data_IF_711757415700
#
_entry.id   IF_711757415700
#
_cell.length_a   1.000
_cell.length_b   1.000
_cell.length_c   1.000
_cell.angle_alpha   90.00
_cell.angle_beta   90.00
_cell.angle_gamma   90.00
#
_symmetry.space_group_name_H-M   'P 1'
#
loop_
_entity.id
_entity.type
_entity.pdbx_description
1 polymer ?
#
# COMPACT_ATOMS: atom_id res chain seq x y z
N UNK A 1 -44.14 -85.21 5.30
CA UNK A 1 -45.35 -85.03 3.79
C UNK A 1 -45.38 -83.22 4.03
N UNK A 2 -45.51 -82.40 2.81
CA UNK A 2 -46.00 -81.20 2.98
C UNK A 2 -44.33 -80.30 3.05
N UNK A 3 -44.62 -79.35 1.84
CA UNK A 3 -43.98 -78.10 1.35
C UNK A 3 -43.79 -77.02 2.16
N UNK A 4 -42.94 -75.83 2.25
CA UNK A 4 -43.03 -74.58 1.64
C UNK A 4 -42.88 -73.37 2.19
N UNK A 5 -41.42 -72.61 2.78
CA UNK A 5 -41.88 -71.25 2.47
C UNK A 5 -41.84 -70.36 3.86
N UNK A 6 -40.84 -69.39 3.46
CA UNK A 6 -40.45 -67.83 4.06
C UNK A 6 -40.02 -67.79 4.73
N UNK A 7 -39.01 -66.65 5.66
CA UNK A 7 -38.39 -65.85 5.29
C UNK A 7 -37.03 -65.40 5.36
N UNK A 8 -35.93 -65.49 4.92
CA UNK A 8 -34.67 -64.99 5.35
C UNK A 8 -34.25 -63.77 4.45
N UNK A 9 -34.04 -62.46 4.94
CA UNK A 9 -33.04 -61.23 4.80
C UNK A 9 -31.89 -61.57 4.12
N UNK A 10 -31.51 -60.98 2.77
CA UNK A 10 -30.09 -60.45 2.36
C UNK A 10 -30.07 -59.32 2.63
N UNK A 11 -28.48 -59.01 3.34
CA UNK A 11 -27.81 -57.63 3.58
C UNK A 11 -27.71 -57.15 1.92
N UNK A 12 -27.39 -56.33 1.56
CA UNK A 12 -27.05 -55.80 0.22
C UNK A 12 -25.47 -55.56 0.29
N UNK A 13 -24.60 -56.47 -0.52
CA UNK A 13 -23.43 -55.69 -1.27
C UNK A 13 -23.01 -56.47 -2.52
N UNK A 14 -23.55 -55.25 -3.28
CA UNK A 14 -23.69 -55.48 -4.40
C UNK A 14 -22.10 -54.39 -5.56
N UNK A 15 -21.20 -55.09 -5.42
CA UNK A 15 -20.02 -55.15 -6.47
C UNK A 15 -20.78 -55.48 -7.61
N UNK A 16 -20.80 -54.38 -8.58
CA UNK A 16 -20.96 -54.80 -10.15
C UNK A 16 -19.71 -54.91 -11.07
N UNK A 17 -19.53 -55.69 -11.79
CA UNK A 17 -18.69 -55.67 -12.60
C UNK A 17 -19.66 -55.10 -14.10
N UNK A 18 -18.95 -54.04 -14.51
CA UNK A 18 -19.26 -53.69 -15.82
C UNK A 18 -18.33 -53.80 -16.90
N UNK A 19 -18.84 -54.94 -18.08
CA UNK A 19 -17.58 -54.95 -18.93
C UNK A 19 -17.80 -54.09 -20.23
N UNK A 20 -16.29 -53.45 -20.28
CA UNK A 20 -15.96 -53.10 -21.05
C UNK A 20 -16.00 -53.33 -22.57
N UNK A 21 -17.12 -52.52 -23.19
CA UNK A 21 -17.40 -52.50 -24.52
C UNK A 21 -16.64 -50.79 -25.14
N UNK A 22 -15.59 -51.02 -25.90
CA UNK A 22 -15.04 -49.69 -26.28
C UNK A 22 -15.99 -49.04 -27.13
N UNK A 23 -15.98 -47.60 -27.12
CA UNK A 23 -17.00 -46.92 -28.14
C UNK A 23 -15.55 -46.42 -28.95
N UNK A 24 -16.30 -46.56 -30.48
CA UNK A 24 -15.29 -45.74 -31.45
C UNK A 24 -14.71 -44.14 -30.68
N UNK A 25 -13.42 -43.86 -31.15
CA UNK A 25 -12.87 -43.04 -30.79
C UNK A 25 -13.55 -41.88 -31.23
N UNK A 26 -13.65 -40.67 -30.30
CA UNK A 26 -14.33 -39.37 -30.53
C UNK A 26 -13.34 -39.17 -31.81
N UNK A 27 -14.19 -38.29 -32.84
CA UNK A 27 -13.35 -37.46 -33.87
C UNK A 27 -12.26 -36.51 -33.16
N UNK A 28 -11.19 -36.32 -34.18
CA UNK A 28 -10.60 -35.75 -33.88
C UNK A 28 -10.69 -34.34 -33.62
N UNK A 29 -10.87 -33.70 -32.57
CA UNK A 29 -11.30 -32.00 -32.13
C UNK A 29 -10.57 -31.40 -33.44
N UNK A 30 -11.66 -30.22 -33.83
CA UNK A 30 -11.36 -30.05 -35.03
C UNK A 30 -9.93 -28.59 -34.92
N UNK A 31 -8.78 -28.44 -35.99
CA UNK A 31 -7.51 -28.17 -35.25
C UNK A 31 -7.77 -26.67 -35.04
N UNK A 32 -6.81 -26.23 -33.82
CA UNK A 32 -7.08 -25.00 -32.97
C UNK A 32 -7.10 -23.92 -34.28
N UNK A 33 -7.64 -23.14 -34.39
CA UNK A 33 -7.63 -21.50 -35.03
C UNK A 33 -5.72 -20.82 -35.08
N UNK A 34 -5.35 -20.69 -36.41
CA UNK A 34 -4.32 -20.44 -36.59
C UNK A 34 -4.05 -19.02 -36.02
N UNK A 35 -3.09 -19.34 -34.93
CA UNK A 35 -2.67 -17.77 -34.11
C UNK A 35 -2.25 -16.88 -34.83
N UNK A 36 -2.16 -15.82 -35.28
CA UNK A 36 -1.85 -14.87 -36.23
C UNK A 36 -0.13 -15.04 -35.72
N UNK A 37 0.54 -15.67 -36.34
CA UNK A 37 2.14 -15.48 -36.32
C UNK A 37 2.39 -13.96 -36.69
N UNK A 38 2.23 -12.78 -35.50
CA UNK A 38 3.28 -12.15 -35.69
C UNK A 38 4.60 -12.96 -35.69
N UNK A 39 5.89 -12.30 -37.03
CA UNK A 39 6.45 -12.40 -37.38
C UNK A 39 8.01 -12.11 -36.68
N UNK A 40 7.86 -13.30 -34.88
CA UNK A 40 8.79 -12.90 -34.00
C UNK A 40 9.66 -13.80 -34.66
N UNK A 41 11.18 -13.27 -34.26
CA UNK A 41 12.15 -14.14 -34.83
C UNK A 41 12.29 -14.99 -33.48
N UNK A 42 11.87 -16.14 -33.64
CA UNK A 42 11.75 -17.66 -32.81
C UNK A 42 13.17 -18.22 -32.47
N UNK A 43 14.38 -17.62 -32.83
CA UNK A 43 15.78 -18.30 -32.05
C UNK A 43 15.34 -18.86 -31.28
N UNK A 44 15.29 -20.65 -31.31
CA UNK A 44 15.40 -21.42 -30.22
C UNK A 44 15.93 -20.87 -28.82
N UNK A 45 15.59 -20.87 -27.88
CA UNK A 45 15.87 -20.83 -26.72
C UNK A 45 17.46 -22.24 -26.27
N UNK A 46 18.60 -21.75 -26.10
CA UNK A 46 19.58 -22.44 -26.20
C UNK A 46 19.07 -23.53 -25.47
N UNK A 47 19.69 -24.67 -25.32
CA UNK A 47 19.02 -25.73 -24.11
C UNK A 47 19.85 -25.33 -22.79
N UNK A 48 20.72 -24.90 -23.17
CA UNK A 48 22.40 -24.46 -22.08
C UNK A 48 21.47 -23.04 -21.06
N UNK A 49 20.70 -22.40 -21.62
CA UNK A 49 20.20 -21.19 -21.38
C UNK A 49 18.96 -21.20 -20.07
N UNK A 50 19.38 -22.25 -18.86
CA UNK A 50 19.22 -21.81 -17.84
C UNK A 50 20.30 -21.15 -17.50
N UNK A 51 20.44 -19.79 -16.84
CA UNK A 51 21.71 -18.85 -17.05
C UNK A 51 22.01 -19.38 -15.57
N UNK A 52 23.39 -19.93 -15.55
CA UNK A 52 24.04 -20.65 -14.86
C UNK A 52 24.91 -19.67 -13.99
N UNK A 53 24.88 -19.36 -12.88
CA UNK A 53 25.89 -17.85 -12.39
C UNK A 53 27.47 -18.62 -13.25
N UNK A 54 28.02 -18.18 -13.67
CA UNK A 54 29.18 -18.00 -13.87
C UNK A 54 30.12 -18.11 -12.71
N UNK A 55 30.60 -19.55 -12.26
CA UNK A 55 31.09 -19.86 -11.07
C UNK A 55 32.35 -18.73 -10.43
N UNK A 56 33.07 -18.57 -11.99
CA UNK A 56 34.22 -17.66 -11.77
C UNK A 56 34.22 -16.16 -11.41
N UNK A 57 32.81 -15.66 -11.97
CA UNK A 57 32.52 -14.34 -11.95
C UNK A 57 32.07 -14.37 -10.49
N UNK A 58 31.25 -15.42 -9.97
CA UNK A 58 30.72 -15.35 -8.52
C UNK A 58 32.20 -15.77 -7.29
N UNK A 59 33.46 -15.90 -8.05
CA UNK A 59 33.95 -15.66 -7.00
C UNK A 59 34.91 -14.37 -6.78
N UNK A 60 34.50 -13.40 -7.09
CA UNK A 60 34.92 -12.25 -6.62
C UNK A 60 33.67 -11.61 -5.50
N UNK A 61 33.33 -11.57 -4.80
CA UNK A 61 32.71 -11.34 -3.75
C UNK A 61 33.01 -10.13 -3.22
N UNK A 62 31.69 -9.43 -4.00
CA UNK A 62 31.57 -7.91 -3.76
C UNK A 62 31.77 -7.78 -1.89
N UNK A 63 32.71 -6.62 -1.24
CA UNK A 63 32.60 -6.30 -0.44
C UNK A 63 31.44 -5.99 0.69
N UNK A 64 31.66 -6.21 1.76
CA UNK A 64 29.81 -6.09 2.37
C UNK A 64 29.60 -4.70 2.73
N UNK A 65 30.79 -4.04 2.53
CA UNK A 65 29.97 -2.43 2.18
C UNK A 65 29.13 -1.96 0.97
N UNK A 66 29.36 -2.64 -0.22
CA UNK A 66 28.74 -2.93 -1.39
C UNK A 66 27.84 -3.60 -1.74
N UNK A 67 27.66 -4.85 -0.90
CA UNK A 67 26.65 -5.79 -0.92
C UNK A 67 25.78 -5.39 -0.05
N UNK A 68 25.35 -4.22 1.09
CA UNK A 68 25.08 -3.79 2.20
C UNK A 68 24.15 -2.56 1.18
N UNK A 69 25.21 -1.59 0.64
CA UNK A 69 24.48 -0.46 -0.16
C UNK A 69 23.62 -0.60 -1.34
N UNK A 70 23.93 -1.98 -1.48
CA UNK A 70 23.03 -2.69 -3.37
C UNK A 70 21.66 -2.77 -2.66
N UNK A 71 21.52 -3.37 -1.19
CA UNK A 71 20.40 -3.52 -0.56
C UNK A 71 19.32 -2.96 -0.23
N UNK A 72 20.26 -2.12 0.64
CA UNK A 72 19.66 -0.70 0.92
C UNK A 72 18.98 0.42 -0.26
N UNK A 73 19.53 0.48 -1.12
CA UNK A 73 19.57 1.04 -2.06
C UNK A 73 17.62 0.35 -2.63
N UNK A 74 17.59 -0.56 -2.81
CA UNK A 74 16.49 -1.61 -3.06
C UNK A 74 15.46 -0.81 -2.40
N UNK A 75 15.49 -1.31 -0.67
CA UNK A 75 14.79 -0.74 0.23
C UNK A 75 14.26 0.66 0.02
N UNK A 76 15.49 1.77 0.23
CA UNK A 76 15.02 2.92 -0.49
C UNK A 76 14.18 3.42 -1.32
N UNK A 77 14.15 2.83 -2.30
CA UNK A 77 13.88 3.13 -3.44
C UNK A 77 12.11 2.47 -3.62
N UNK A 78 11.90 1.27 -2.66
CA UNK A 78 10.79 0.67 -2.65
C UNK A 78 9.83 1.75 -1.63
N UNK A 79 10.62 2.18 -0.45
CA UNK A 79 10.24 2.83 0.86
C UNK A 79 9.81 4.40 -0.17
N UNK A 80 10.81 5.13 -1.15
CA UNK A 80 10.10 6.35 -1.72
C UNK A 80 8.88 6.23 -2.40
N UNK A 81 9.28 5.24 -3.21
CA UNK A 81 7.90 4.62 -4.38
C UNK A 81 6.33 4.59 -3.04
N UNK A 82 6.60 4.36 -2.01
CA UNK A 82 4.81 3.81 -0.65
C UNK A 82 5.41 5.56 -0.50
N UNK A 83 6.04 6.17 -0.08
CA UNK A 83 5.73 7.67 0.14
C UNK A 83 5.28 8.44 -0.82
N UNK A 84 5.66 8.47 -1.96
CA UNK A 84 4.82 9.14 -3.00
C UNK A 84 3.53 8.69 -3.48
N UNK A 85 3.38 6.82 -3.16
CA UNK A 85 1.63 6.56 -3.22
C UNK A 85 0.95 7.41 -2.06
N UNK A 86 1.69 7.44 -0.72
CA UNK A 86 0.83 7.85 0.33
C UNK A 86 0.06 9.39 -0.43
N UNK A 87 0.96 10.21 -0.47
CA UNK A 87 0.74 11.10 -0.84
C UNK A 87 -0.10 11.49 -1.90
N UNK A 88 -0.22 10.58 -3.11
CA UNK A 88 -1.19 10.22 -4.10
C UNK A 88 -2.85 10.19 -3.89
N UNK A 89 -2.95 9.03 -2.72
CA UNK A 89 -3.89 8.69 -2.45
C UNK A 89 -4.72 9.89 -1.21
N UNK A 90 -3.66 10.77 -0.65
CA UNK A 90 -4.00 11.54 0.25
C UNK A 90 -3.92 12.96 -0.45
N UNK A 91 -3.87 13.39 -1.76
CA UNK A 91 -4.07 14.68 -2.45
C UNK A 91 -4.43 14.70 -3.70
N UNK A 92 -4.59 13.46 -4.83
CA UNK A 92 -4.67 13.14 -6.01
C UNK A 92 -6.54 13.25 -5.73
N UNK A 93 -7.13 13.84 -7.05
CA UNK A 93 -8.62 13.29 -6.46
C UNK A 93 -9.06 12.03 -7.43
N UNK A 94 -8.33 12.46 -8.19
CA UNK A 94 -8.86 10.61 -9.21
C UNK A 94 -8.54 9.16 -8.28
N UNK A 95 -6.92 9.39 -7.74
CA UNK A 95 -6.35 7.92 -6.55
C UNK A 95 -7.84 7.88 -5.56
N UNK A 96 -8.06 9.39 -4.75
CA UNK A 96 -9.17 9.24 -3.98
C UNK A 96 -10.62 8.97 -4.09
N UNK A 97 -11.53 9.73 -5.39
CA UNK A 97 -12.25 9.27 -6.08
C UNK A 97 -12.55 7.51 -6.18
N UNK A 98 -11.47 7.30 -7.20
CA UNK A 98 -11.26 5.59 -7.37
C UNK A 98 -10.96 4.98 -6.36
N UNK A 99 -10.55 4.93 -5.28
CA UNK A 99 -10.49 4.00 -4.22
C UNK A 99 -11.65 4.43 -3.44
N UNK A 100 -12.42 4.70 -3.19
CA UNK A 100 -13.60 5.12 -2.74
C UNK A 100 -14.74 4.54 -3.22
N UNK A 101 -14.91 4.83 -4.63
CA UNK A 101 -15.76 3.80 -5.51
C UNK A 101 -15.08 2.49 -5.46
N UNK A 102 -14.36 1.92 -5.46
CA UNK A 102 -13.69 0.28 -5.02
C UNK A 102 -14.08 0.11 -3.74
N UNK A 103 -13.94 0.32 -2.97
CA UNK A 103 -14.56 0.24 -1.73
C UNK A 103 -16.15 0.05 -1.87
N UNK A 104 -16.69 1.32 -2.53
CA UNK A 104 -18.61 1.25 -2.36
C UNK A 104 -18.56 0.07 -2.90
N UNK A 105 -18.00 -0.21 -4.44
CA UNK A 105 -18.63 -1.20 -4.63
C UNK A 105 -18.49 -2.87 -4.54
N UNK A 106 -17.08 -2.92 -4.00
CA UNK A 106 -16.96 -4.25 -3.36
C UNK A 106 -18.12 -4.62 -2.01
N UNK A 107 -18.18 -3.70 -1.33
CA UNK A 107 -18.75 -3.83 -0.09
C UNK A 107 -20.36 -3.90 -0.43
N UNK A 108 -20.75 -3.48 -1.36
CA UNK A 108 -22.22 -3.46 -2.27
C UNK A 108 -22.28 -4.80 -2.76
N UNK A 109 -21.62 -5.49 -3.50
CA UNK A 109 -21.29 -6.43 -4.30
C UNK A 109 -20.97 -8.10 -3.37
N UNK A 110 -20.03 -7.50 -2.48
CA UNK A 110 -20.02 -8.16 -1.17
C UNK A 110 -21.95 -8.80 -0.51
N UNK A 111 -22.03 -7.57 -0.21
CA UNK A 111 -23.70 -7.72 0.79
C UNK A 111 -24.72 -8.46 -0.36
N UNK A 112 -24.34 -8.25 -1.39
CA UNK A 112 -25.29 -9.26 -2.48
C UNK A 112 -25.04 -10.46 -2.70
N UNK A 113 -23.98 -11.36 -2.06
CA UNK A 113 -23.34 -13.02 -2.49
C UNK A 113 -22.26 -12.81 -3.14
N UNK A 114 -21.72 -11.64 -4.15
CA UNK A 114 -20.96 -11.84 -4.76
C UNK A 114 -19.68 -12.19 -4.12
N UNK A 115 -18.49 -12.20 -4.87
CA UNK A 115 -16.83 -12.42 -4.64
C UNK A 115 -16.27 -11.59 -5.33
N UNK A 116 -14.98 -11.24 -4.86
CA UNK A 116 -13.73 -10.37 -5.49
C UNK A 116 -13.11 -11.52 -6.36
N UNK A 117 -13.12 -11.55 -7.63
CA UNK A 117 -12.06 -12.16 -8.69
C UNK A 117 -11.37 -11.42 -9.47
N UNK A 118 -9.72 -12.03 -8.51
CA UNK A 118 -8.43 -11.48 -9.01
C UNK A 118 -8.17 -11.62 -9.95
N UNK A 119 -7.32 -11.13 -10.94
CA UNK A 119 -7.26 -11.36 -11.88
C UNK A 119 -5.56 -11.14 -12.27
N UNK A 120 -4.55 -11.36 -12.94
CA UNK A 120 -3.33 -11.18 -13.34
C UNK A 120 -2.86 -12.29 -13.83
N UNK A 121 -1.69 -11.86 -14.45
CA UNK A 121 -0.54 -12.71 -15.28
C UNK A 121 1.09 -12.45 -14.73
N UNK A 122 1.99 -13.35 -14.46
CA UNK A 122 3.44 -13.07 -14.31
C UNK A 122 3.65 -12.56 -13.19
N UNK A 123 4.13 -11.72 -12.83
CA UNK A 123 4.72 -10.96 -11.32
C UNK A 123 3.18 -10.39 -10.59
N UNK A 124 2.56 -9.99 -11.94
CA UNK A 124 1.26 -9.17 -11.33
C UNK A 124 0.61 -10.13 -10.74
N UNK A 125 0.50 -11.49 -11.19
CA UNK A 125 -0.16 -12.78 -11.04
C UNK A 125 -0.20 -13.37 -10.13
N UNK A 126 1.14 -13.13 -9.32
CA UNK A 126 1.58 -13.59 -7.93
C UNK A 126 1.12 -12.54 -6.88
N UNK A 127 1.30 -11.58 -7.35
CA UNK A 127 0.38 -10.48 -6.46
C UNK A 127 -0.90 -10.13 -6.04
N UNK A 128 -1.51 -11.13 -7.05
CA UNK A 128 -3.02 -11.11 -7.24
C UNK A 128 -3.19 -12.45 -6.39
N UNK A 129 -2.77 -13.36 -6.08
CA UNK A 129 -2.38 -14.64 -5.69
C UNK A 129 -2.78 -14.14 -4.01
N UNK A 130 -1.43 -13.51 -3.27
CA UNK A 130 -1.20 -12.69 -2.33
C UNK A 130 -2.20 -11.78 -2.19
N UNK A 131 -2.64 -11.58 -2.70
CA UNK A 131 -4.34 -10.29 -2.12
C UNK A 131 -5.41 -11.10 -2.39
N UNK A 132 -5.63 -12.39 -3.00
CA UNK A 132 -6.67 -13.06 -2.55
C UNK A 132 -6.83 -13.88 -1.37
N UNK A 133 -5.44 -14.40 -0.86
CA UNK A 133 -5.13 -14.84 0.62
C UNK A 133 -5.41 -13.77 1.53
N UNK A 134 -5.19 -12.54 1.31
CA UNK A 134 -5.33 -11.85 2.35
C UNK A 134 -6.85 -11.27 2.16
N UNK A 135 -7.29 -10.55 1.37
CA UNK A 135 -8.72 -10.51 1.22
C UNK A 135 -9.77 -11.51 2.02
N UNK A 136 -9.20 -12.91 1.59
CA UNK A 136 -10.05 -14.22 2.49
C UNK A 136 -9.76 -14.02 4.14
N UNK A 137 -8.42 -13.53 4.11
CA UNK A 137 -8.46 -13.13 5.95
C UNK A 137 -9.05 -12.32 6.39
N UNK A 138 -9.38 -11.26 5.38
CA UNK A 138 -10.28 -10.54 5.89
C UNK A 138 -11.92 -10.47 5.90
N UNK A 139 -11.96 -11.90 5.69
CA UNK A 139 -13.16 -12.42 5.42
C UNK A 139 -14.34 -11.54 3.87
N UNK A 140 -13.44 -11.14 3.20
CA UNK A 140 -13.90 -10.57 2.11
C UNK A 140 -13.60 -11.92 0.80
N UNK A 141 -14.21 -12.82 0.45
CA UNK A 141 -14.86 -14.21 -0.45
C UNK A 141 -14.13 -13.65 -1.99
N UNK A 142 -13.04 -14.31 -1.84
CA UNK A 142 -12.02 -13.32 -2.52
C UNK A 142 -11.56 -15.16 -3.77
N UNK A 143 -11.23 -15.12 -4.83
CA UNK A 143 -10.41 -16.37 -6.10
C UNK A 143 -9.54 -15.38 -7.03
N UNK A 144 -8.74 -16.67 -7.67
CA UNK A 144 -7.67 -15.97 -8.19
C UNK A 144 -7.92 -16.43 -9.82
N UNK A 145 -8.13 -16.11 -10.51
CA UNK A 145 -8.53 -16.42 -11.82
C UNK A 145 -6.91 -15.98 -12.89
N UNK A 146 -6.41 -16.95 -13.37
CA UNK A 146 -5.62 -16.53 -14.76
C UNK A 146 -6.40 -16.09 -15.58
N UNK A 147 -5.64 -15.33 -16.60
CA UNK A 147 -6.54 -14.91 -17.57
C UNK A 147 -6.43 -15.44 -18.78
N UNK A 148 -5.43 -16.63 -19.21
CA UNK A 148 -5.32 -17.67 -19.97
C UNK A 148 -6.07 -18.54 -19.73
N UNK A 149 -6.11 -18.99 -18.72
CA UNK A 149 -7.35 -20.12 -17.82
C UNK A 149 -8.32 -19.70 -18.11
N UNK A 150 -9.02 -18.28 -17.81
CA UNK A 150 -10.24 -17.97 -18.12
C UNK A 150 -10.80 -18.39 -19.42
N UNK A 151 -9.79 -18.02 -20.61
CA UNK A 151 -10.05 -18.23 -22.16
C UNK A 151 -10.59 -19.54 -22.64
N UNK A 152 -9.81 -20.47 -21.58
CA UNK A 152 -10.14 -21.81 -21.54
C UNK A 152 -10.99 -22.61 -20.58
N UNK A 153 -11.78 -22.14 -19.92
CA UNK A 153 -13.21 -22.87 -19.07
C UNK A 153 -13.14 -21.91 -17.80
N UNK A 154 -12.30 -21.17 -17.49
CA UNK A 154 -12.49 -20.87 -16.07
C UNK A 154 -13.43 -19.58 -15.73
N UNK A 155 -13.50 -19.36 -16.91
CA UNK A 155 -14.83 -17.88 -16.66
C UNK A 155 -15.90 -18.28 -15.91
N UNK A 156 -16.15 -19.52 -16.09
CA UNK A 156 -17.00 -20.15 -15.26
C UNK A 156 -17.07 -19.43 -13.55
N UNK A 157 -15.96 -19.60 -13.20
CA UNK A 157 -15.53 -19.17 -12.44
C UNK A 157 -16.61 -17.68 -11.39
N UNK A 158 -17.00 -16.76 -12.55
CA UNK A 158 -17.36 -15.71 -12.88
C UNK A 158 -18.79 -15.96 -12.47
N UNK A 159 -19.39 -14.70 -11.65
CA UNK A 159 -21.18 -14.91 -11.19
C UNK A 159 -21.53 -13.99 -11.25
N UNK A 160 -22.65 -13.66 -11.33
CA UNK A 160 -23.95 -12.39 -11.55
C UNK A 160 -23.48 -11.32 -10.59
N UNK A 161 -22.82 -11.23 -9.73
CA UNK A 161 -23.13 -10.30 -8.40
C UNK A 161 -21.16 -10.00 -7.85
N UNK A 162 -20.29 -10.64 -8.68
CA UNK A 162 -18.74 -10.58 -8.31
C UNK A 162 -18.46 -9.22 -8.91
N UNK A 163 -17.25 -8.65 -8.55
CA UNK A 163 -16.55 -7.99 -8.66
C UNK A 163 -15.18 -8.13 -9.58
N UNK A 164 -14.76 -7.70 -10.36
CA UNK A 164 -13.31 -8.11 -10.85
C UNK A 164 -12.12 -6.96 -10.81
N UNK A 165 -11.24 -7.84 -10.05
CA UNK A 165 -9.87 -6.79 -9.51
C UNK A 165 -8.90 -6.98 -10.81
N UNK A 166 -7.98 -7.18 -11.99
CA UNK A 166 -8.01 -7.17 -12.59
C UNK A 166 -5.84 -5.92 -12.37
N UNK A 167 -4.78 -6.69 -12.42
CA UNK A 167 -3.79 -6.22 -11.77
C UNK A 167 -2.79 -6.12 -12.90
N UNK A 168 -2.13 -5.14 -13.73
CA UNK A 168 -1.44 -5.15 -14.73
C UNK A 168 -0.66 -3.94 -14.37
N UNK A 169 0.85 -3.40 -14.40
CA UNK A 169 1.79 -2.16 -14.65
C UNK A 169 1.44 -1.36 -15.55
N UNK A 170 1.53 -1.96 -16.72
CA UNK A 170 1.23 -1.24 -18.30
C UNK A 170 0.44 -1.04 -18.52
N UNK A 171 -1.09 -1.64 -18.10
CA UNK A 171 -2.55 -1.23 -18.43
C UNK A 171 -2.90 -1.47 -20.10
N UNK A 172 -1.72 -2.62 -20.93
CA UNK A 172 -1.84 -2.93 -21.81
C UNK A 172 -1.34 -4.44 -22.37
N UNK A 173 -1.29 -5.33 -21.14
CA UNK A 173 -1.14 -6.19 -20.91
C UNK A 173 -2.25 -7.38 -21.84
N UNK A 174 -1.59 -8.56 -22.85
CA UNK A 174 -2.29 -8.74 -24.07
C UNK A 174 -3.57 -9.53 -23.46
N UNK A 175 -3.07 -10.45 -22.37
CA UNK A 175 -3.80 -11.55 -22.34
C UNK A 175 -4.64 -11.27 -21.12
N UNK A 176 -4.95 -10.08 -20.76
CA UNK A 176 -5.91 -9.22 -19.97
C UNK A 176 -6.99 -8.41 -21.25
N UNK A 177 -5.94 -7.58 -21.72
CA UNK A 177 -7.15 -7.22 -23.27
C UNK A 177 -7.84 -8.14 -24.03
N UNK A 178 -7.31 -9.36 -24.10
CA UNK A 178 -7.82 -10.54 -25.32
C UNK A 178 -8.86 -11.08 -24.20
N UNK A 179 -8.45 -11.10 -22.64
CA UNK A 179 -10.17 -11.30 -21.62
C UNK A 179 -11.07 -10.41 -21.75
N UNK A 180 -10.95 -8.89 -22.15
CA UNK A 180 -12.00 -8.13 -21.52
C UNK A 180 -12.93 -7.83 -22.74
N UNK A 181 -12.98 -8.76 -23.75
CA UNK A 181 -14.57 -9.06 -24.33
C UNK A 181 -15.15 -10.07 -24.27
N UNK A 182 -14.65 -10.92 -23.46
CA UNK A 182 -15.65 -12.10 -22.70
C UNK A 182 -16.03 -12.02 -21.66
N UNK A 183 -15.78 -11.00 -20.77
CA UNK A 183 -16.01 -10.42 -19.24
C UNK A 183 -17.71 -9.80 -19.22
N UNK A 184 -18.40 -10.46 -18.80
CA UNK A 184 -19.90 -9.31 -18.75
C UNK A 184 -19.78 -7.73 -18.01
N UNK A 185 -19.66 -7.24 -19.44
CA UNK A 185 -20.26 -5.35 -19.11
C UNK A 185 -20.89 -4.87 -17.93
N UNK A 186 -21.82 -5.55 -17.42
CA UNK A 186 -22.85 -5.47 -16.38
C UNK A 186 -21.72 -5.58 -14.99
N UNK A 187 -20.93 -6.39 -14.89
CA UNK A 187 -20.13 -6.28 -14.03
C UNK A 187 -19.13 -5.32 -13.01
N UNK A 188 -18.97 -4.74 -12.21
CA UNK A 188 -17.98 -3.98 -12.40
C UNK A 188 -16.40 -4.51 -12.10
N UNK A 189 -15.52 -3.54 -12.86
CA UNK A 189 -14.32 -4.04 -13.17
C UNK A 189 -13.25 -2.96 -12.21
N UNK A 190 -12.31 -3.26 -11.60
CA UNK A 190 -11.19 -1.98 -10.96
C UNK A 190 -10.47 -2.84 -11.70
N UNK A 191 -9.26 -1.90 -11.94
CA UNK A 191 -8.16 -2.43 -12.32
C UNK A 191 -6.94 -1.42 -11.58
N UNK A 192 -5.65 -2.51 -10.81
CA UNK A 192 -4.85 -1.64 -10.67
C UNK A 192 -3.55 -1.60 -11.22
N UNK A 193 -2.60 -0.42 -11.40
CA UNK A 193 -2.13 -0.39 -12.41
C UNK A 193 -1.31 1.26 -12.07
N UNK A 194 -0.56 1.15 -13.13
CA UNK A 194 0.87 2.25 -12.62
C UNK A 194 0.19 3.24 -13.36
N UNK A 195 -1.02 3.83 -14.03
CA UNK A 195 -1.52 4.87 -14.65
C UNK A 195 -2.03 5.37 -13.78
N UNK A 196 -2.39 7.06 -13.59
CA UNK A 196 -2.78 8.14 -12.37
C UNK A 196 -4.15 8.41 -12.83
N UNK A 197 -4.18 8.05 -15.00
CA UNK A 197 -5.19 8.76 -15.34
C UNK A 197 -6.37 8.29 -16.04
N UNK A 198 -6.98 7.89 -16.20
CA UNK A 198 -8.01 6.55 -17.15
C UNK A 198 -7.24 6.38 -18.55
N UNK A 199 -7.54 8.06 -19.25
CA UNK A 199 -7.15 8.21 -20.59
C UNK A 199 -5.89 7.85 -20.62
N UNK A 200 -4.85 7.56 -20.19
CA UNK A 200 -3.70 6.67 -20.43
C UNK A 200 -3.82 5.29 -20.34
N UNK A 201 -5.06 4.50 -19.62
CA UNK A 201 -4.40 3.34 -19.84
C UNK A 201 -5.22 2.62 -20.67
N UNK A 202 -4.58 1.61 -21.89
CA UNK A 202 -5.28 1.30 -22.58
C UNK A 202 -6.61 0.34 -22.15
N UNK A 203 -6.27 -0.37 -21.34
CA UNK A 203 -7.49 -1.15 -20.87
C UNK A 203 -8.57 -0.53 -20.41
N UNK A 204 -8.79 0.80 -19.89
CA UNK A 204 -9.66 1.62 -19.70
C UNK A 204 -10.43 2.23 -20.90
N UNK A 205 -9.57 2.62 -21.56
CA UNK A 205 -10.41 2.73 -22.97
C UNK A 205 -11.24 1.75 -23.51
N UNK A 206 -11.11 0.85 -23.74
CA UNK A 206 -11.54 -0.42 -24.16
C UNK A 206 -13.04 -0.69 -23.27
N UNK A 207 -12.87 -0.42 -21.79
CA UNK A 207 -13.67 -0.34 -21.13
C UNK A 207 -14.14 0.92 -20.08
N UNK A 208 -14.85 1.81 -20.26
CA UNK A 208 -14.58 3.01 -19.81
C UNK A 208 -14.74 3.39 -18.73
N UNK A 209 -16.22 2.70 -17.85
CA UNK A 209 -16.96 2.40 -16.65
C UNK A 209 -15.70 1.27 -15.59
N UNK A 210 -14.82 1.21 -16.33
CA UNK A 210 -13.40 0.72 -15.09
C UNK A 210 -13.27 1.75 -13.91
N UNK A 211 -13.19 0.98 -12.69
CA UNK A 211 -12.82 1.91 -11.46
C UNK A 211 -11.41 1.93 -11.75
N UNK A 212 -10.20 3.17 -11.53
CA UNK A 212 -8.63 2.97 -11.63
C UNK A 212 -8.47 3.08 -9.82
N UNK A 213 -7.27 2.19 -9.83
CA UNK A 213 -6.64 2.43 -8.60
C UNK A 213 -5.23 2.23 -9.04
N UNK A 214 -4.67 3.63 -9.15
CA UNK A 214 -3.26 4.08 -9.09
C UNK A 214 -2.10 3.38 -8.28
N UNK A 215 -1.37 2.96 -9.03
CA UNK A 215 0.05 2.40 -8.11
C UNK A 215 0.82 3.19 -8.88
N UNK A 216 1.46 4.29 -9.18
CA UNK A 216 2.50 4.49 -10.24
C UNK A 216 3.75 4.34 -9.04
N UNK A 217 5.11 3.86 -9.92
CA UNK A 217 6.31 4.16 -9.45
C UNK A 217 7.07 5.57 -9.77
N UNK A 218 7.91 5.91 -8.39
CA UNK A 218 8.31 7.33 -8.54
C UNK A 218 9.75 6.98 -9.83
N UNK A 219 10.07 6.41 -10.20
CA UNK A 219 11.11 6.15 -11.04
C UNK A 219 11.13 4.73 -11.09
N UNK A 220 11.33 4.30 -12.99
CA UNK A 220 11.57 3.11 -13.59
C UNK A 220 12.32 1.78 -12.61
N UNK A 221 12.19 0.93 -12.44
CA UNK A 221 13.18 -0.12 -12.09
C UNK A 221 14.41 -0.14 -12.82
N UNK A 222 14.38 0.24 -14.54
CA UNK A 222 15.26 0.01 -15.62
C UNK A 222 16.07 1.20 -14.63
N UNK A 223 15.64 2.14 -14.47
CA UNK A 223 16.46 3.58 -14.09
C UNK A 223 17.51 3.39 -12.81
N UNK A 224 16.52 2.53 -11.46
CA UNK A 224 16.91 2.44 -10.33
C UNK A 224 17.71 1.69 -9.87
N UNK A 225 17.87 0.18 -11.13
CA UNK A 225 18.55 -0.96 -11.22
C UNK A 225 19.35 -1.27 -11.85
N UNK A 226 18.96 -0.98 -13.40
CA UNK A 226 19.57 -1.31 -14.48
C UNK A 226 18.97 -2.37 -15.45
N UNK A 227 17.35 -3.05 -14.50
CA UNK A 227 16.73 -3.89 -15.09
C UNK A 227 15.41 -3.76 -14.61
N UNK A 228 14.65 -4.25 -16.20
CA UNK A 228 13.00 -3.86 -15.88
C UNK A 228 12.51 -4.56 -14.82
N UNK A 229 13.30 -5.38 -13.76
CA UNK A 229 12.70 -6.73 -13.31
C UNK A 229 11.53 -5.61 -12.07
N UNK A 230 10.44 -6.67 -12.47
CA UNK A 230 9.29 -5.79 -11.25
C UNK A 230 9.47 -6.00 -9.78
N UNK A 231 9.81 -5.41 -8.96
CA UNK A 231 9.99 -5.16 -7.60
C UNK A 231 9.72 -4.29 -6.95
N UNK A 232 10.04 -2.77 -7.50
CA UNK A 232 8.74 -1.82 -6.55
C UNK A 232 7.84 -1.66 -7.43
N UNK A 233 7.54 -1.85 -8.16
CA UNK A 233 5.98 -2.09 -8.88
C UNK A 233 5.29 -3.10 -7.88
N UNK A 234 5.53 -4.32 -8.14
CA UNK A 234 5.22 -4.98 -7.04
C UNK A 234 4.73 -4.54 -5.70
N UNK A 235 5.26 -3.83 -4.91
CA UNK A 235 5.70 -3.09 -3.87
C UNK A 235 4.05 -3.05 -3.60
N UNK A 236 4.33 -1.84 -4.30
CA UNK A 236 3.27 -0.52 -4.70
C UNK A 236 1.85 -1.04 -4.87
N UNK A 237 1.51 -2.22 -5.65
CA UNK A 237 0.52 -3.20 -6.12
C UNK A 237 0.01 -3.71 -5.26
N UNK A 238 0.88 -4.37 -4.39
CA UNK A 238 0.88 -5.08 -2.77
C UNK A 238 0.12 -4.19 -1.76
N UNK A 239 0.78 -2.83 -1.82
CA UNK A 239 0.25 -1.85 -0.50
C UNK A 239 -1.03 -1.27 -0.75
N UNK A 240 -1.49 -0.97 -2.15
CA UNK A 240 -2.78 -0.85 -2.41
C UNK A 240 -3.66 -1.52 -2.39
N UNK A 241 -3.29 -3.11 -2.79
CA UNK A 241 -4.65 -4.53 -2.48
C UNK A 241 -4.47 -4.22 -0.80
N UNK A 242 -3.85 -4.18 0.29
CA UNK A 242 -3.19 -4.53 1.15
C UNK A 242 -4.55 -3.32 1.48
N UNK A 243 -3.85 -2.17 1.66
CA UNK A 243 -4.92 -1.17 2.16
C UNK A 243 -6.56 -1.14 1.41
N UNK A 244 -6.72 -1.48 0.46
CA UNK A 244 -8.13 -1.71 -0.11
C UNK A 244 -9.13 -2.97 0.87
N UNK A 245 -7.83 -4.40 1.17
CA UNK A 245 -9.27 -5.02 1.88
C UNK A 245 -8.98 -4.81 3.35
N UNK A 246 -8.24 -3.76 3.97
CA UNK A 246 -8.36 -3.36 5.60
C UNK A 246 -9.29 -2.32 5.28
N UNK A 247 -9.52 -1.63 4.50
CA UNK A 247 -10.82 -0.59 4.76
C UNK A 247 -11.87 -1.02 4.37
N UNK A 248 -12.11 -1.73 3.41
CA UNK A 248 -13.25 -2.46 2.51
C UNK A 248 -14.02 -3.88 3.96
N UNK A 249 -12.68 -4.10 4.58
CA UNK A 249 -13.11 -4.92 5.73
C UNK A 249 -13.75 -4.46 7.10
N UNK A 250 -13.39 -2.96 7.48
CA UNK A 250 -13.47 -2.11 8.03
C UNK A 250 -15.52 -1.56 7.95
N UNK A 251 -15.78 -1.72 6.57
CA UNK A 251 -17.02 -1.38 6.31
C UNK A 251 -17.79 -2.30 5.96
N UNK A 252 -17.52 -3.86 5.95
CA UNK A 252 -18.11 -5.05 6.12
C UNK A 252 -18.66 -5.37 7.24
N UNK A 253 -17.60 -5.10 8.18
CA UNK A 253 -17.50 -5.73 9.78
C UNK A 253 -17.44 -4.53 11.18
N UNK A 254 -17.82 -5.16 11.74
CA UNK A 254 -17.52 -3.94 13.22
C UNK A 254 -16.43 -3.86 13.84
N UNK A 255 -15.89 -5.36 13.58
CA UNK A 255 -14.33 -5.61 14.34
C UNK A 255 -13.62 -6.38 13.28
N UNK A 256 -12.81 -5.50 12.72
CA UNK A 256 -11.66 -6.47 11.65
C UNK A 256 -10.84 -7.39 12.45
N UNK A 257 -10.74 -7.76 13.43
CA UNK A 257 -9.93 -8.06 14.05
C UNK A 257 -10.57 -9.82 14.95
N UNK A 258 -11.46 -9.23 15.04
CA UNK A 258 -12.59 -10.66 15.07
C UNK A 258 -13.17 -11.50 13.84
N UNK A 259 -13.17 -10.78 12.81
CA UNK A 259 -13.18 -11.17 11.81
C UNK A 259 -11.67 -12.14 11.30
N UNK A 260 -10.89 -11.68 11.87
CA UNK A 260 -9.55 -12.22 11.05
C UNK A 260 -9.27 -13.41 11.87
N UNK A 261 -9.30 -13.65 13.40
CA UNK A 261 -9.48 -14.37 14.66
C UNK A 261 -10.22 -15.57 14.10
N UNK A 262 -11.48 -15.29 13.53
CA UNK A 262 -12.41 -16.74 13.29
C UNK A 262 -11.84 -16.82 12.06
N UNK A 263 -11.18 -16.49 11.45
CA UNK A 263 -10.71 -17.05 9.78
C UNK A 263 -9.10 -17.84 10.09
N UNK A 264 -8.41 -17.79 11.26
CA UNK A 264 -7.40 -18.26 11.52
C UNK A 264 -7.13 -19.42 12.78
N UNK A 265 -8.53 -20.63 12.60
CA UNK A 265 -8.34 -21.16 14.11
C UNK A 265 -7.19 -22.16 14.94
N UNK A 266 -6.39 -22.36 13.82
CA UNK A 266 -5.04 -23.08 13.62
C UNK A 266 -3.83 -22.54 13.91
N UNK A 267 -4.04 -21.22 13.71
CA UNK A 267 -2.33 -19.94 13.49
C UNK A 267 -2.52 -19.78 15.28
N UNK A 268 -1.08 -19.08 15.26
CA UNK A 268 -0.61 -18.38 16.23
C UNK A 268 -0.83 -17.13 16.87
N UNK A 269 -1.53 -16.55 15.60
CA UNK A 269 -2.55 -15.02 15.71
C UNK A 269 -3.55 -15.32 16.15
N UNK A 270 -4.53 -16.42 16.01
CA UNK A 270 -5.84 -16.42 16.38
C UNK A 270 -5.81 -17.52 17.80
N UNK A 271 -5.15 -17.70 18.25
CA UNK A 271 -4.56 -18.34 19.27
C UNK A 271 -4.04 -16.93 20.46
N UNK A 272 -3.33 -16.49 20.18
CA UNK A 272 -3.20 -15.05 20.36
C UNK A 272 -4.35 -14.32 21.10
N UNK A 273 -5.12 -14.05 19.90
CA UNK A 273 -6.42 -13.28 20.02
C UNK A 273 -7.29 -14.24 20.93
N UNK A 274 -7.85 -15.45 20.74
CA UNK A 274 -8.28 -16.09 22.07
C UNK A 274 -8.39 -15.87 22.86
N UNK A 275 -6.75 -15.50 23.51
CA UNK A 275 -6.18 -15.40 25.04
C UNK A 275 -7.17 -13.85 24.99
N UNK A 276 -6.78 -13.16 24.23
CA UNK A 276 -6.99 -11.49 24.17
C UNK A 276 -8.57 -11.48 25.05
N UNK A 277 -9.54 -12.36 24.02
CA UNK A 277 -10.52 -12.29 24.51
C UNK A 277 -11.77 -12.79 25.75
N UNK A 278 -10.68 -14.16 26.44
CA UNK A 278 -10.92 -14.76 27.47
C UNK A 278 -10.59 -14.01 28.82
N UNK A 279 -9.61 -12.52 27.93
CA UNK A 279 -8.97 -11.78 29.60
C UNK A 279 -10.02 -10.44 29.71
N UNK A 280 -10.84 -10.57 28.56
CA UNK A 280 -11.85 -9.42 28.66
C UNK A 280 -13.21 -9.92 29.17
N UNK A 281 -13.42 -8.74 30.07
CA UNK A 281 -14.99 -9.16 30.68
C UNK A 281 -15.79 -8.73 29.78
N UNK A 282 -17.00 -9.23 29.58
CA UNK A 282 -18.15 -9.09 28.74
C UNK A 282 -18.50 -7.95 28.14
N UNK A 283 -18.77 -7.17 26.93
CA UNK A 283 -18.68 -5.98 26.65
C UNK A 283 -20.23 -5.39 27.00
N UNK A 284 -20.14 -4.14 27.87
CA UNK A 284 -21.64 -3.54 28.59
C UNK A 284 -22.78 -3.23 26.70
N UNK A 285 -23.91 -3.69 27.26
CA UNK A 285 -24.54 -3.30 25.97
C UNK A 285 -24.50 -2.44 24.94
N UNK A 286 -24.94 -2.12 23.48
CA UNK A 286 -24.49 -1.71 22.61
C UNK A 286 -24.59 -0.11 22.91
N UNK A 287 -23.27 0.30 22.73
CA UNK A 287 -23.85 2.29 22.83
C UNK A 287 -23.54 2.22 20.92
N UNK A 288 -23.86 3.15 21.03
CA UNK A 288 -24.02 3.61 19.45
C UNK A 288 -22.81 3.86 18.94
N UNK A 289 -22.40 3.98 17.50
CA UNK A 289 -21.05 3.14 16.87
C UNK A 289 -20.48 4.82 17.26
N UNK A 290 -19.05 4.10 17.63
CA UNK A 290 -18.01 5.54 18.34
C UNK A 290 -17.40 5.58 16.67
N UNK A 291 -17.60 7.39 16.67
CA UNK A 291 -17.03 7.90 15.76
C UNK A 291 -15.28 7.38 15.10
N UNK A 292 -15.05 7.13 13.97
CA UNK A 292 -13.70 7.05 13.29
C UNK A 292 -12.56 7.46 14.97
N UNK A 293 -11.65 6.65 14.55
CA UNK A 293 -10.51 7.18 15.50
C UNK A 293 -9.75 8.36 15.31
N UNK A 294 -10.46 9.64 15.88
CA UNK A 294 -9.75 10.57 15.26
C UNK A 294 -8.49 10.52 15.48
N UNK A 295 -7.74 10.90 14.34
CA UNK A 295 -5.98 11.09 14.77
C UNK A 295 -5.39 11.99 15.60
N UNK A 296 -5.62 11.79 16.86
CA UNK A 296 -5.21 12.64 17.92
C UNK A 296 -4.26 13.35 17.86
N UNK A 297 -4.65 14.66 16.89
CA UNK A 297 -3.70 15.31 16.59
C UNK A 297 -3.43 16.05 18.09
N UNK A 298 -1.84 15.95 18.03
CA UNK A 298 -1.31 16.76 19.48
C UNK A 298 -1.63 18.27 19.83
N UNK A 299 -2.16 18.05 20.73
CA UNK A 299 -3.27 19.09 21.05
C UNK A 299 -2.80 20.48 21.24
N UNK A 300 -1.02 20.67 21.14
CA UNK A 300 -0.57 21.64 20.85
C UNK A 300 0.82 21.80 19.90
N UNK A 301 1.05 22.62 18.68
CA UNK A 301 2.00 22.91 17.89
C UNK A 301 3.44 22.21 18.68
N UNK A 302 3.52 22.32 20.11
CA UNK A 302 4.50 22.06 21.15
C UNK A 302 4.94 20.72 21.19
N UNK A 303 3.40 19.64 20.55
CA UNK A 303 3.73 18.57 20.84
C UNK A 303 4.21 17.51 19.78
N UNK A 304 3.85 18.80 18.16
CA UNK A 304 4.93 18.20 17.21
C UNK A 304 5.79 18.40 16.98
N UNK A 305 6.49 19.96 17.70
CA UNK A 305 8.09 19.79 17.59
C UNK A 305 8.84 18.78 18.44
N UNK A 306 10.13 18.80 18.04
CA UNK A 306 11.51 18.14 18.64
C UNK A 306 11.97 18.96 18.93
N UNK A 307 12.21 19.07 20.41
CA UNK A 307 13.31 20.14 20.94
C UNK A 307 15.04 19.72 20.61
N UNK A 308 15.39 20.77 20.52
CA UNK A 308 17.03 20.78 19.64
C UNK A 308 17.74 20.36 20.80
N UNK A 309 17.87 20.25 22.57
CA UNK A 309 18.53 19.87 23.04
C UNK A 309 18.46 18.50 23.33
N UNK A 310 17.63 17.72 22.71
CA UNK A 310 16.93 16.12 22.88
C UNK A 310 17.62 14.89 22.01
N UNK A 311 19.03 15.89 20.55
CA UNK A 311 19.47 15.43 20.33
C UNK A 311 21.30 15.67 20.87
N UNK A 312 22.11 14.24 21.00
CA UNK A 312 23.35 14.96 21.56
C UNK A 312 24.11 15.77 20.23
N UNK A 313 24.50 16.72 20.29
CA UNK A 313 25.55 18.00 19.81
C UNK A 313 26.66 17.00 19.22
N UNK A 314 27.07 17.02 18.01
CA UNK A 314 28.45 17.02 17.41
C UNK A 314 29.17 18.47 17.66
N UNK A 315 29.94 18.34 18.67
CA UNK A 315 31.35 18.78 18.63
C UNK A 315 32.37 18.60 19.16
N UNK A 316 33.57 18.93 17.83
CA UNK A 316 34.58 18.44 18.51
C UNK A 316 35.09 19.38 18.83
N UNK A 317 35.84 20.36 20.00
CA UNK A 317 36.83 20.77 20.97
C UNK A 317 36.77 21.79 21.83
N UNK A 318 37.73 21.70 22.94
CA UNK A 318 37.53 21.80 24.18
C UNK A 318 37.67 23.72 24.66
N UNK A 319 37.97 24.55 23.62
CA UNK A 319 37.58 25.80 23.63
C UNK A 319 36.91 26.43 22.60
N UNK A 320 35.95 27.10 23.48
CA UNK A 320 34.95 28.07 22.90
C UNK A 320 33.05 27.46 23.32
N UNK A 321 32.74 28.76 23.46
CA UNK A 321 31.03 28.05 24.20
C UNK A 321 30.68 27.32 23.18
N UNK A 322 29.36 26.81 23.71
CA UNK A 322 28.37 25.70 23.19
C UNK A 322 27.40 26.68 22.58
N UNK A 323 27.76 27.20 21.12
CA UNK A 323 27.15 27.97 20.22
C UNK A 323 26.19 26.60 19.06
N UNK A 324 24.92 26.39 19.16
CA UNK A 324 24.17 25.58 18.24
C UNK A 324 24.52 26.53 17.00
N UNK A 325 24.05 25.59 16.23
CA UNK A 325 24.65 25.64 14.44
C UNK A 325 23.47 24.79 13.87
N UNK A 326 22.99 25.63 12.22
CA UNK A 326 22.55 24.99 11.25
C UNK A 326 22.78 23.50 11.19
N UNK A 327 23.31 23.34 11.44
CA UNK A 327 23.80 21.08 11.31
C UNK A 327 22.93 20.46 12.52
N UNK A 328 23.21 21.45 13.49
CA UNK A 328 21.95 20.75 14.84
C UNK A 328 20.83 20.87 14.48
N UNK A 329 20.91 22.01 13.86
CA UNK A 329 19.12 21.99 13.12
C UNK A 329 18.67 21.10 12.44
N UNK A 330 19.67 20.53 11.14
CA UNK A 330 19.24 19.58 10.18
C UNK A 330 19.46 18.53 10.65
N UNK A 331 19.71 18.27 11.49
CA UNK A 331 19.99 17.04 12.38
C UNK A 331 18.76 16.55 13.11
N UNK A 332 18.25 17.57 13.94
CA UNK A 332 16.83 17.24 14.49
C UNK A 332 15.61 17.87 13.24
N UNK A 333 15.82 18.21 12.66
CA UNK A 333 14.61 17.86 12.13
C UNK A 333 14.28 17.21 11.40
N UNK A 334 15.53 16.30 10.78
CA UNK A 334 15.62 14.37 10.01
C UNK A 334 15.14 13.97 11.13
N UNK A 335 15.70 13.99 12.51
CA UNK A 335 14.87 13.24 13.20
C UNK A 335 13.53 13.23 14.02
N UNK A 336 13.05 14.84 13.69
CA UNK A 336 11.65 14.57 14.28
C UNK A 336 10.75 14.25 13.26
N UNK A 337 9.77 13.07 13.92
CA UNK A 337 8.43 12.76 13.10
C UNK A 337 8.31 13.58 12.14
N UNK A 338 7.19 14.97 12.66
CA UNK A 338 6.94 15.83 12.18
C UNK A 338 8.19 17.17 11.16
N UNK A 339 9.20 16.87 11.30
CA UNK A 339 10.24 17.72 10.88
C UNK A 339 10.42 18.72 11.28
N UNK A 340 9.69 19.29 12.26
CA UNK A 340 9.70 20.60 13.22
C UNK A 340 10.54 20.63 14.35
N UNK A 341 11.35 21.61 14.48
CA UNK A 341 12.39 21.86 15.85
C UNK A 341 11.75 23.46 16.47
N UNK A 342 12.26 22.91 17.70
CA UNK A 342 11.94 23.64 19.17
C UNK A 342 13.34 24.47 19.33
N UNK A 343 13.59 25.53 19.04
CA UNK A 343 15.22 26.04 19.93
C UNK A 343 14.66 27.07 20.66
N UNK A 344 15.78 26.66 22.08
CA UNK A 344 15.55 27.17 22.79
C UNK A 344 16.92 28.19 23.35
N UNK A 345 16.51 29.27 22.77
CA UNK A 345 17.77 30.88 22.73
C UNK A 345 18.03 31.15 24.63
N UNK A 346 19.11 30.49 24.88
CA UNK A 346 19.17 31.36 26.03
C UNK A 346 18.82 33.05 26.41
N UNK A 347 17.95 33.59 27.18
CA UNK A 347 18.07 35.01 27.13
C UNK A 347 19.50 35.43 28.05
N UNK A 348 20.47 36.35 27.48
CA UNK A 348 21.04 37.29 28.01
C UNK A 348 20.22 37.52 29.49
N UNK A 349 20.93 38.00 30.58
CA UNK A 349 20.15 38.72 31.85
C UNK A 349 20.80 40.48 31.53
N UNK A 350 19.23 40.98 30.76
CA UNK A 350 20.14 42.43 31.12
C UNK A 350 19.03 42.66 32.58
N UNK A 351 19.73 43.73 33.79
CA UNK A 351 19.53 43.87 34.95
C UNK A 351 18.67 44.89 34.30
N UNK A 352 16.69 44.44 34.48
CA UNK A 352 15.88 45.43 34.67
C UNK A 352 14.52 45.32 35.47
N UNK A 353 14.81 45.50 36.78
CA UNK A 353 13.70 45.71 37.33
C UNK A 353 12.54 45.92 36.62
N UNK A 354 11.72 45.03 36.21
CA UNK A 354 9.98 45.21 36.81
C UNK A 354 9.67 44.27 36.14
N UNK A 355 8.67 43.54 37.43
CA UNK A 355 7.59 42.40 36.87
C UNK A 355 6.41 42.76 36.35
N UNK A 356 6.57 41.73 35.44
CA UNK A 356 5.72 41.25 33.94
C UNK A 356 6.33 39.96 33.35
N UNK A 357 5.62 38.96 33.04
CA UNK A 357 5.61 37.36 33.21
C UNK A 357 6.78 37.22 32.17
N UNK A 358 8.01 36.89 31.99
CA UNK A 358 8.89 36.45 31.71
C UNK A 358 8.70 35.47 30.86
N UNK A 359 8.35 35.58 29.71
CA UNK A 359 7.98 34.23 28.79
C UNK A 359 9.26 34.48 27.70
N UNK A 360 10.03 32.68 28.27
CA UNK A 360 11.40 32.52 27.81
C UNK A 360 11.55 32.30 26.25
N UNK A 361 12.50 32.99 25.73
CA UNK A 361 12.98 33.25 24.76
C UNK A 361 12.91 31.68 24.08
N UNK A 362 11.94 31.55 23.32
CA UNK A 362 11.81 30.11 21.98
C UNK A 362 11.57 30.86 20.67
N UNK A 363 11.81 29.63 19.93
CA UNK A 363 11.53 30.16 18.46
C UNK A 363 11.78 28.78 17.70
N UNK A 364 11.23 28.51 16.70
CA UNK A 364 10.85 27.23 15.95
C UNK A 364 11.15 27.54 14.53
N UNK A 365 12.06 26.03 14.04
CA UNK A 365 12.17 25.90 12.57
C UNK A 365 10.90 25.02 11.88
N UNK A 366 10.56 25.40 11.13
CA UNK A 366 10.11 24.16 9.93
C UNK A 366 10.38 23.81 9.21
N UNK A 367 10.15 22.57 8.59
CA UNK A 367 10.65 21.78 7.46
C UNK A 367 10.65 22.12 6.31
N UNK A 368 10.21 23.37 5.98
CA UNK A 368 10.23 23.87 4.51
C UNK A 368 11.50 24.84 4.95
N UNK A 369 11.88 25.34 6.29
CA UNK A 369 13.01 26.34 6.33
C UNK A 369 14.44 25.61 6.32
N UNK A 370 14.05 24.59 7.11
CA UNK A 370 15.62 23.31 7.41
C UNK A 370 15.81 22.65 5.93
N UNK A 371 14.97 22.58 4.37
CA UNK A 371 14.87 22.30 3.50
C UNK A 371 15.83 23.10 2.27
N UNK A 372 15.58 24.92 3.21
CA UNK A 372 16.09 25.53 2.23
C UNK A 372 17.55 25.90 2.79
N UNK A 373 18.12 25.47 3.69
CA UNK A 373 19.42 25.85 4.58
C UNK A 373 20.93 25.33 3.28
N UNK A 374 21.79 25.80 2.76
CA UNK A 374 22.89 25.87 2.03
C UNK A 374 24.17 25.62 3.29
N UNK A 375 25.26 25.01 2.39
CA UNK A 375 26.30 25.07 3.05
C UNK A 375 26.77 25.85 3.71
N UNK A 376 26.55 27.13 3.79
CA UNK A 376 27.16 28.49 4.79
C UNK A 376 26.32 28.24 5.84
N UNK A 377 24.22 28.33 5.75
CA UNK A 377 24.19 28.09 6.90
C UNK A 377 23.93 27.35 8.12
N UNK A 378 24.12 25.93 7.29
CA UNK A 378 24.74 24.72 8.51
C UNK A 378 25.76 24.89 9.36
N UNK A 379 27.07 26.02 8.65
CA UNK A 379 28.01 26.46 9.47
C UNK A 379 27.54 27.82 10.25
N UNK A 380 26.79 28.33 10.18
CA UNK A 380 26.50 29.39 10.96
C UNK A 380 26.33 29.27 12.15
N UNK A 381 26.52 29.77 13.32
CA UNK A 381 25.51 29.74 14.45
C UNK A 381 24.18 30.02 14.23
N UNK A 382 23.07 29.92 15.11
CA UNK A 382 21.76 30.37 15.00
C UNK A 382 21.35 31.38 15.53
N UNK A 383 22.72 32.64 16.07
CA UNK A 383 22.48 33.83 15.99
C UNK A 383 22.69 34.74 14.93
N UNK A 384 23.21 34.35 13.45
CA UNK A 384 22.96 34.92 12.69
C UNK A 384 22.33 34.71 11.63
N UNK A 385 21.70 34.15 11.48
CA UNK A 385 20.29 33.64 10.22
C UNK A 385 19.48 33.58 11.19
N UNK A 386 18.85 35.15 10.92
CA UNK A 386 17.43 35.76 11.59
C UNK A 386 16.23 35.03 10.85
N UNK A 387 16.38 34.29 9.61
CA UNK A 387 15.39 33.74 8.82
C UNK A 387 15.35 32.66 9.32
N UNK A 388 16.25 31.70 9.54
CA UNK A 388 16.01 30.42 10.13
C UNK A 388 15.17 30.00 10.77
N UNK A 389 14.78 30.50 12.15
CA UNK A 389 14.56 30.40 13.63
C UNK A 389 13.34 31.07 13.43
N UNK A 390 12.07 30.78 13.74
CA UNK A 390 10.79 31.74 13.78
C UNK A 390 10.82 32.17 15.42
N UNK A 391 10.90 33.32 15.63
CA UNK A 391 10.85 34.10 17.31
C UNK A 391 9.65 33.58 17.49
N UNK A 392 9.07 33.19 19.12
CA UNK A 392 7.95 33.11 19.48
C UNK A 392 6.71 34.60 19.37
N UNK A 393 8.04 35.85 19.44
CA UNK A 393 7.02 37.28 19.14
C UNK A 393 6.41 37.02 17.92
N UNK A 394 7.02 36.48 16.72
CA UNK A 394 6.30 36.46 15.72
C UNK A 394 5.28 35.53 15.24
N UNK A 395 4.77 34.83 16.39
CA UNK A 395 3.77 33.56 16.18
C UNK A 395 2.30 34.26 15.88
N UNK A 396 1.63 34.07 15.08
CA UNK A 396 0.00 34.68 14.90
C UNK A 396 -0.64 33.72 15.39
N UNK A 397 -1.71 34.55 16.80
CA UNK A 397 -2.55 33.60 17.22
C UNK A 397 -3.65 33.22 16.43
N UNK A 398 -4.41 32.35 16.22
CA UNK A 398 -5.57 32.32 15.37
C UNK A 398 -6.64 31.55 16.13
N UNK A 399 -7.72 31.83 16.24
CA UNK A 399 -8.89 31.19 16.79
C UNK A 399 -9.16 29.82 16.26
N UNK A 400 -9.67 28.88 16.66
CA UNK A 400 -9.94 27.19 16.50
C UNK A 400 -10.82 27.41 15.75
N UNK A 401 -11.75 28.07 15.42
CA UNK A 401 -12.86 28.37 14.46
C UNK A 401 -12.79 29.17 13.12
N UNK A 402 -11.71 29.60 13.10
CA UNK A 402 -11.22 30.14 12.25
C UNK A 402 -11.03 29.92 11.08
N UNK A 403 -11.53 30.12 9.75
CA UNK A 403 -11.88 29.48 8.44
C UNK A 403 -10.01 29.76 7.56
N UNK A 404 -9.72 29.16 6.81
CA UNK A 404 -8.21 29.07 6.14
C UNK A 404 -8.76 30.61 5.64
N UNK A 405 -9.65 30.66 5.02
CA UNK A 405 -10.12 32.11 4.24
C UNK A 405 -9.63 33.22 5.26
N UNK A 406 -10.53 33.31 5.83
CA UNK A 406 -10.25 34.29 7.14
C UNK A 406 -8.76 34.20 7.53
N UNK A 407 -8.07 33.24 7.49
CA UNK A 407 -6.39 33.49 8.44
C UNK A 407 -5.91 33.61 7.45
N UNK A 408 -6.06 34.15 5.87
CA UNK A 408 -5.34 33.85 4.82
C UNK A 408 -5.14 35.25 4.64
N UNK A 409 -6.26 36.51 5.01
CA UNK A 409 -6.51 37.61 4.85
C UNK A 409 -5.42 38.40 6.17
N UNK A 410 -5.01 37.67 7.29
CA UNK A 410 -4.16 38.07 8.11
C UNK A 410 -2.83 37.82 8.32
N UNK A 411 -2.69 37.18 6.78
CA UNK A 411 -1.18 37.07 6.28
C UNK A 411 -0.84 37.35 5.18
N UNK A 412 -1.83 38.06 4.15
CA UNK A 412 -1.85 39.10 3.53
C UNK A 412 -2.05 40.76 4.14
N UNK A 413 -0.75 41.29 4.25
CA UNK A 413 -0.32 42.58 4.34
C UNK A 413 -1.02 42.97 3.11
N UNK A 414 -1.64 43.73 2.49
CA UNK A 414 -2.33 44.57 1.35
C UNK A 414 -1.22 44.39 -0.07
N UNK A 415 -1.82 43.25 -0.55
CA UNK A 415 -1.66 43.80 -1.89
C UNK A 415 -2.36 44.66 -2.64
N UNK A 416 -1.93 45.78 -2.64
CA UNK A 416 -2.05 46.45 -3.70
C UNK A 416 -1.07 46.72 -4.77
#
# INVERSE_FOLDING_TARGET
>A
MVQQISHQRPVQNSEVYVLRQVPPFPPLSPPSPITPAEDFDDAPIDARSLTQPDITVCAKKLAIEERLSRAVHVIATETTALQHLTNLYSSDRCARDGFTRAVDTITTRHGNGGKLVVIGVGKSGHIAKKLVATFNSFAITSVFLHPTEALHGDLGQISRHDTLLMITFSGKTPELLTLLPHLDKSLPLLILTSHIRPETCDLVRHRPDTILLPAPVHEAETASFGVAAPTTSTTVALAVGDALAVVVSRELYPSVSSVFSRNHPGGAIGAAFHQQQKQQPPPPAAQPPQPLPTVNLPPTIRALMTPLNTISTLSPSPSHSTSLTGLDVLRTGYASPSGWVWVNTPSTPTNATTSTNSHGGGGVVSPRRIRRMDTTDLASTLDKPGWLVTPRRAFVSVAADSTVLAAAKWVGGDVV
#
